data_IF_290484526908
#
_entry.id   IF_290484526908
#
_cell.length_a   1.000
_cell.length_b   1.000
_cell.length_c   1.000
_cell.angle_alpha   90.00
_cell.angle_beta   90.00
_cell.angle_gamma   90.00
#
_symmetry.space_group_name_H-M   'P 1'
#
loop_
_entity.id
_entity.type
_entity.pdbx_description
1 polymer ?
#
# COMPACT_ATOMS: atom_id res chain seq x y z
N UNK A 1 32.20 -22.22 36.33
CA UNK A 1 32.44 -22.02 35.01
C UNK A 1 30.98 -21.90 34.58
N UNK A 2 30.23 -20.91 34.11
CA UNK A 2 30.49 -19.78 33.84
C UNK A 2 29.27 -18.66 33.63
N UNK A 3 29.54 -17.43 34.54
CA UNK A 3 28.71 -16.78 33.89
C UNK A 3 28.26 -15.98 32.81
N UNK A 4 27.23 -16.19 31.85
CA UNK A 4 26.89 -15.61 31.06
C UNK A 4 25.79 -14.39 31.02
N UNK A 5 27.22 -13.23 30.77
CA UNK A 5 26.78 -11.57 30.91
C UNK A 5 26.07 -11.53 29.54
N UNK A 6 25.00 -11.32 29.25
CA UNK A 6 24.31 -10.61 28.14
C UNK A 6 24.39 -9.11 28.12
N UNK A 7 25.61 -8.80 28.58
CA UNK A 7 25.78 -7.41 28.56
C UNK A 7 26.73 -7.00 27.43
N UNK A 8 26.55 -7.62 25.67
CA UNK A 8 27.07 -7.30 25.23
C UNK A 8 26.23 -7.09 23.51
N UNK A 9 24.76 -6.36 23.77
CA UNK A 9 24.21 -6.06 22.46
C UNK A 9 24.19 -4.66 22.51
N UNK A 10 24.39 -3.87 23.43
CA UNK A 10 23.94 -2.50 23.51
C UNK A 10 25.60 -1.84 22.71
N UNK A 11 25.77 -2.11 21.58
CA UNK A 11 26.33 -1.76 20.33
C UNK A 11 25.80 -0.84 19.98
N UNK A 12 25.68 0.46 20.68
CA UNK A 12 25.51 1.80 20.23
C UNK A 12 24.85 1.75 18.82
N UNK A 13 23.35 1.41 19.30
CA UNK A 13 22.09 1.82 18.67
C UNK A 13 22.72 2.99 17.97
N UNK A 14 22.75 3.09 17.07
CA UNK A 14 23.09 4.94 16.34
C UNK A 14 21.78 5.71 16.31
N UNK A 15 21.91 6.78 17.02
CA UNK A 15 21.45 7.49 17.94
C UNK A 15 19.92 7.92 16.13
N UNK A 16 18.83 7.33 16.60
CA UNK A 16 17.71 7.59 15.71
C UNK A 16 17.10 8.51 15.69
N UNK A 17 17.62 9.79 14.13
CA UNK A 17 16.71 10.62 14.14
C UNK A 17 15.92 10.76 14.59
N UNK A 18 15.68 12.04 15.31
CA UNK A 18 14.16 12.48 15.76
C UNK A 18 12.65 12.32 14.44
N UNK A 19 11.78 11.86 15.02
CA UNK A 19 10.79 12.05 13.78
C UNK A 19 10.38 13.32 13.84
N UNK A 20 9.56 13.35 12.89
CA UNK A 20 9.04 14.35 11.82
C UNK A 20 11.18 15.82 12.05
N UNK A 21 11.42 15.20 12.30
CA UNK A 21 12.72 16.69 12.10
C UNK A 21 12.85 17.15 10.63
N UNK A 22 11.99 16.58 9.43
CA UNK A 22 11.74 16.93 8.19
C UNK A 22 10.54 17.70 8.04
N UNK A 23 10.31 19.19 8.11
CA UNK A 23 9.04 20.15 7.44
C UNK A 23 9.38 20.39 6.16
N UNK A 24 7.94 19.90 5.61
CA UNK A 24 7.74 20.22 3.80
C UNK A 24 7.88 21.63 4.36
N UNK A 25 7.31 22.41 4.79
CA UNK A 25 7.45 24.19 4.92
C UNK A 25 8.45 24.86 5.13
N UNK A 26 9.29 24.28 5.47
CA UNK A 26 10.57 24.67 5.74
C UNK A 26 11.34 26.03 5.31
N UNK A 27 11.00 27.07 6.39
CA UNK A 27 11.49 28.75 5.91
C UNK A 27 12.78 28.20 4.99
N UNK A 28 14.18 27.40 5.98
CA UNK A 28 15.17 27.38 5.48
C UNK A 28 14.96 26.08 4.34
N UNK A 29 14.35 26.04 3.79
CA UNK A 29 13.93 24.89 2.66
C UNK A 29 14.64 25.65 1.02
N UNK A 30 16.01 25.37 0.55
CA UNK A 30 16.61 25.47 -0.50
C UNK A 30 15.43 25.53 -1.90
N UNK A 31 14.73 24.28 -2.30
CA UNK A 31 13.24 24.43 -3.30
C UNK A 31 12.68 25.79 -2.78
N UNK A 32 12.44 25.95 -4.30
CA UNK A 32 11.88 26.69 -4.79
C UNK A 32 10.33 26.75 -4.46
N UNK A 33 9.66 27.92 -4.34
CA UNK A 33 8.65 27.77 -3.71
C UNK A 33 7.36 27.32 -3.82
N UNK A 34 7.47 26.97 -5.86
CA UNK A 34 6.17 26.15 -6.32
C UNK A 34 6.77 24.87 -6.44
N UNK A 35 7.76 24.33 -6.26
CA UNK A 35 8.44 23.19 -5.43
C UNK A 35 8.41 22.69 -3.94
N UNK A 36 8.17 23.42 -2.96
CA UNK A 36 7.75 23.44 -2.10
C UNK A 36 6.45 22.95 -1.62
N UNK A 37 5.57 24.01 -2.27
CA UNK A 37 3.80 23.76 -2.38
C UNK A 37 3.56 22.26 -2.88
N UNK A 38 4.22 22.26 -4.07
CA UNK A 38 3.91 20.82 -4.58
C UNK A 38 4.40 19.58 -3.95
N UNK A 39 5.50 19.58 -3.22
CA UNK A 39 5.79 18.45 -2.44
C UNK A 39 4.32 18.64 -0.69
N UNK A 40 4.47 19.74 -0.57
CA UNK A 40 3.54 19.45 0.70
C UNK A 40 1.74 19.40 0.09
N UNK A 41 1.66 19.53 -1.02
CA UNK A 41 0.53 18.75 -1.62
C UNK A 41 0.11 17.24 -1.64
N UNK A 42 1.32 16.94 -2.22
CA UNK A 42 1.84 15.73 -2.66
C UNK A 42 2.16 14.46 -1.35
N UNK A 43 2.49 14.94 0.03
CA UNK A 43 2.77 14.62 1.03
C UNK A 43 1.04 14.38 1.78
N UNK A 44 0.17 15.17 1.63
CA UNK A 44 -1.23 14.99 2.33
C UNK A 44 -1.97 14.36 1.52
N UNK A 45 -1.62 14.12 0.11
CA UNK A 45 -2.95 13.32 -1.14
C UNK A 45 -1.79 11.61 -0.31
N UNK A 46 -3.31 10.61 -0.14
CA UNK A 46 -2.41 9.20 -0.44
C UNK A 46 -2.40 8.95 -1.51
N UNK A 47 -0.85 8.82 -1.91
CA UNK A 47 -0.51 8.09 -3.25
C UNK A 47 -1.37 6.92 -3.95
N UNK A 48 -2.46 7.31 -4.68
CA UNK A 48 -3.12 6.31 -4.89
C UNK A 48 -2.01 5.94 -5.87
N UNK A 49 -1.02 4.95 -5.84
CA UNK A 49 -0.16 4.56 -6.90
C UNK A 49 -1.14 3.82 -8.03
N UNK A 50 -0.72 3.63 -9.56
CA UNK A 50 -1.53 2.77 -9.88
C UNK A 50 -1.61 1.50 -9.95
N UNK A 51 -0.57 0.77 -9.09
CA UNK A 51 -0.74 -0.16 -8.16
C UNK A 51 -1.60 -0.49 -7.58
N UNK A 52 -1.08 0.25 -6.59
CA UNK A 52 -2.71 0.01 -5.44
C UNK A 52 -4.38 -0.07 -5.84
N UNK A 53 -4.37 0.84 -6.81
CA UNK A 53 -5.42 1.01 -7.67
C UNK A 53 -5.45 -0.22 -8.80
N UNK A 54 -5.36 -1.22 -9.10
CA UNK A 54 -4.52 -2.34 -9.17
C UNK A 54 -5.10 -3.37 -8.64
N UNK A 55 -4.74 -3.80 -7.47
CA UNK A 55 -4.63 -4.00 -6.27
C UNK A 55 -6.06 -4.45 -5.68
N UNK A 56 -6.65 -3.03 -6.05
CA UNK A 56 -8.14 -2.96 -5.57
C UNK A 56 -8.77 -3.86 -6.33
N UNK A 57 -9.00 -3.96 -7.89
CA UNK A 57 -9.56 -4.98 -8.73
C UNK A 57 -9.21 -6.17 -8.53
N UNK A 58 -7.75 -6.48 -8.90
CA UNK A 58 -7.61 -7.68 -8.56
C UNK A 58 -5.89 -7.79 -7.28
N UNK A 59 -7.23 -8.89 -6.15
CA UNK A 59 -5.87 -9.00 -5.52
C UNK A 59 -4.56 -9.39 -5.80
N UNK A 60 -4.54 -10.53 -6.64
CA UNK A 60 -3.02 -11.22 -6.99
C UNK A 60 -2.28 -10.22 -8.08
N UNK A 61 -2.60 -8.86 -8.78
CA UNK A 61 -2.06 -8.55 -9.22
C UNK A 61 -0.33 -7.22 -9.25
N UNK A 62 -0.39 -7.36 -7.52
CA UNK A 62 0.34 -6.54 -7.17
C UNK A 62 1.88 -7.62 -7.19
N UNK A 63 1.39 -9.09 -6.55
CA UNK A 63 1.87 -10.19 -6.50
C UNK A 63 2.68 -10.64 -7.93
N UNK A 64 2.07 -10.90 -8.80
CA UNK A 64 2.22 -10.98 -10.28
C UNK A 64 2.68 -9.86 -10.80
N UNK A 65 2.60 -8.40 -10.68
CA UNK A 65 3.93 -7.22 -11.16
C UNK A 65 5.12 -7.53 -10.92
N UNK A 66 5.23 -7.98 -9.61
CA UNK A 66 6.71 -8.00 -9.04
C UNK A 66 7.26 -9.46 -9.19
N UNK A 67 6.57 -10.02 -9.98
CA UNK A 67 7.40 -11.39 -10.08
C UNK A 67 6.93 -12.68 -8.79
N UNK A 68 6.51 -12.66 -7.86
CA UNK A 68 6.04 -12.90 -6.40
C UNK A 68 4.88 -13.49 -6.97
N UNK A 69 5.11 -14.97 -5.44
CA UNK A 69 3.68 -15.63 -6.13
C UNK A 69 2.52 -15.06 -4.71
N UNK A 70 1.39 -15.02 -5.29
CA UNK A 70 0.28 -14.19 -4.86
C UNK A 70 0.61 -14.76 -3.43
N UNK A 71 -0.13 -14.26 -2.46
CA UNK A 71 -0.63 -14.85 -0.96
C UNK A 71 -1.75 -16.08 -0.98
N UNK A 72 -1.68 -16.58 -0.33
CA UNK A 72 -3.08 -18.00 -0.15
C UNK A 72 -4.07 -16.92 -0.29
N UNK A 73 -4.60 -15.69 0.74
CA UNK A 73 -5.84 -15.21 0.94
C UNK A 73 -6.09 -14.21 -0.04
N UNK A 74 -5.03 -13.61 -1.10
CA UNK A 74 -5.38 -12.89 -2.15
C UNK A 74 -5.64 -14.04 -3.69
N UNK A 75 -5.29 -15.29 -3.52
CA UNK A 75 -5.88 -16.36 -4.71
C UNK A 75 -7.25 -16.84 -3.76
N UNK A 76 -7.31 -16.98 -2.81
CA UNK A 76 -9.14 -16.94 -2.53
C UNK A 76 -9.88 -15.64 -2.85
N UNK A 77 -9.40 -14.63 -2.65
CA UNK A 77 -10.43 -13.38 -2.71
C UNK A 77 -10.50 -12.97 -3.90
N UNK A 78 -9.66 -13.44 -5.10
CA UNK A 78 -9.67 -13.79 -6.81
C UNK A 78 -10.70 -14.61 -7.05
N UNK A 79 -10.27 -16.02 -6.43
CA UNK A 79 -11.77 -17.12 -6.31
C UNK A 79 -13.35 -16.54 -6.39
N UNK A 80 -13.23 -15.92 -5.25
CA UNK A 80 -14.50 -15.29 -4.93
C UNK A 80 -14.83 -14.57 -5.99
N UNK A 81 -13.99 -13.13 -6.17
CA UNK A 81 -14.60 -12.28 -7.29
C UNK A 81 -15.24 -13.16 -8.18
N UNK A 82 -14.22 -14.19 -8.76
CA UNK A 82 -14.28 -14.76 -9.85
C UNK A 82 -16.19 -15.62 -10.05
N UNK A 83 -16.42 -16.15 -8.63
CA UNK A 83 -17.57 -16.75 -8.53
C UNK A 83 -18.53 -15.84 -8.67
N UNK A 84 -18.81 -14.79 -7.69
CA UNK A 84 -19.68 -13.36 -7.47
C UNK A 84 -19.61 -13.13 -8.66
N UNK A 85 -18.78 -12.59 -9.99
CA UNK A 85 -18.87 -12.31 -10.87
C UNK A 85 -19.82 -13.44 -11.46
N UNK A 86 -19.98 -14.35 -11.74
CA UNK A 86 -20.51 -15.85 -12.58
C UNK A 86 -21.47 -15.37 -11.87
N UNK A 87 -22.32 -15.75 -10.72
CA UNK A 87 -23.32 -15.42 -10.09
C UNK A 87 -24.19 -14.40 -10.94
N UNK A 88 -23.38 -13.56 -10.61
CA UNK A 88 -23.97 -11.92 -10.98
C UNK A 88 -24.34 -11.74 -12.34
N UNK A 89 -23.34 -12.51 -13.08
CA UNK A 89 -23.99 -12.90 -14.69
C UNK A 89 -24.88 -13.52 -15.00
N UNK A 90 -25.24 -14.71 -14.30
CA UNK A 90 -26.57 -15.56 -13.98
C UNK A 90 -27.58 -15.12 -13.73
N UNK A 91 -28.15 -14.00 -12.77
CA UNK A 91 -28.50 -13.63 -11.93
C UNK A 91 -29.07 -12.16 -12.96
N UNK A 92 -28.10 -11.56 -13.42
CA UNK A 92 -28.76 -10.86 -14.38
C UNK A 92 -29.29 -11.07 -15.20
N UNK A 93 -28.64 -12.28 -16.00
CA UNK A 93 -29.55 -13.04 -17.18
C UNK A 93 -31.27 -13.08 -16.86
N UNK A 94 -31.37 -14.00 -15.46
CA UNK A 94 -32.38 -14.11 -14.81
C UNK A 94 -33.57 -13.06 -14.33
N UNK A 95 -32.81 -11.50 -14.39
CA UNK A 95 -34.00 -10.40 -14.24
C UNK A 95 -34.42 -10.20 -15.44
N UNK A 96 -35.83 -10.63 -15.66
CA UNK A 96 -36.24 -9.58 -16.85
C UNK A 96 -35.92 -7.92 -16.69
N UNK A 97 -35.64 -7.98 -17.41
CA UNK A 97 -35.28 -6.15 -18.10
C UNK A 97 -37.38 -5.55 -17.58
N UNK A 98 -37.08 -5.04 -16.58
CA UNK A 98 -38.30 -4.07 -16.43
C UNK A 98 -37.89 -2.91 -17.29
N UNK A 99 -38.57 -2.59 -18.82
CA UNK A 99 -38.79 -1.37 -19.51
C UNK A 99 -39.21 -0.58 -18.68
N UNK A 100 -39.19 0.40 -18.24
CA UNK A 100 -39.70 1.73 -18.33
C UNK A 100 -39.43 2.54 -19.09
#
# INVERSE_FOLDING_TARGET
>A
MSGNSNAASEATRIEEGKPNSHIVTDSKDQRTIANRLAAAESATEPRQDKETEMGKKDPTAPAKMHGNEPSRGAEIDAEIQAEEEQILKKKGASLPDEKN
#
